data_IF_235791956304
#
_entry.id   IF_235791956304
#
_cell.length_a   1.000
_cell.length_b   1.000
_cell.length_c   1.000
_cell.angle_alpha   90.00
_cell.angle_beta   90.00
_cell.angle_gamma   90.00
#
_symmetry.space_group_name_H-M   'P 1'
#
loop_
_entity.id
_entity.type
_entity.pdbx_description
1 polymer ?
#
# COMPACT_ATOMS: atom_id res chain seq x y z
N UNK A 1 22.41 9.00 -5.38
CA UNK A 1 21.51 10.20 -4.45
C UNK A 1 20.17 9.16 -4.13
N UNK A 2 19.87 9.62 -2.84
CA UNK A 2 18.94 9.40 -2.31
C UNK A 2 17.66 8.48 -2.86
N UNK A 3 18.34 7.04 -2.34
CA UNK A 3 17.65 6.05 -2.31
C UNK A 3 16.75 6.19 -0.96
N UNK A 4 16.74 6.83 0.07
CA UNK A 4 16.41 6.49 1.39
C UNK A 4 14.28 7.30 1.02
N UNK A 5 14.70 8.38 0.33
CA UNK A 5 13.27 8.93 -0.42
C UNK A 5 12.54 8.26 -0.59
N UNK A 6 12.71 6.96 -1.82
CA UNK A 6 12.30 5.84 -2.13
C UNK A 6 12.18 5.52 -1.31
N UNK A 7 12.59 4.61 -0.51
CA UNK A 7 12.43 3.56 0.34
C UNK A 7 11.55 4.16 1.18
N UNK A 8 11.50 5.05 1.99
CA UNK A 8 10.81 6.07 3.02
C UNK A 8 9.69 6.11 2.16
N UNK A 9 9.36 6.34 0.76
CA UNK A 9 8.01 6.57 0.42
C UNK A 9 7.28 4.90 0.14
N UNK A 10 8.25 3.96 -0.12
CA UNK A 10 8.03 2.59 -0.10
C UNK A 10 7.36 2.08 1.12
N UNK A 11 8.05 2.37 2.37
CA UNK A 11 7.78 2.02 3.53
C UNK A 11 6.12 2.47 3.99
N UNK A 12 6.08 3.90 4.06
CA UNK A 12 4.84 4.64 4.19
C UNK A 12 3.84 3.78 3.42
N UNK A 13 3.68 3.26 1.85
CA UNK A 13 2.91 2.66 1.36
C UNK A 13 2.45 1.78 1.93
N UNK A 14 3.35 1.14 2.09
CA UNK A 14 3.69 -0.53 2.76
C UNK A 14 2.83 0.04 4.15
N UNK A 15 2.86 0.84 4.87
CA UNK A 15 2.24 0.77 6.43
C UNK A 15 0.57 1.08 5.69
N UNK A 16 0.31 2.27 4.65
CA UNK A 16 -0.85 2.12 4.39
C UNK A 16 -1.50 1.13 3.92
N UNK A 17 -0.90 0.34 3.09
CA UNK A 17 -1.52 -0.64 2.64
C UNK A 17 -1.47 -2.04 3.52
N UNK A 18 -0.93 -2.43 4.70
CA UNK A 18 -1.19 -2.96 5.59
C UNK A 18 -2.16 -2.77 6.69
N UNK A 19 -2.10 -2.07 7.46
CA UNK A 19 -3.19 -0.64 7.75
C UNK A 19 -5.05 -1.23 7.11
N UNK A 20 -5.09 -0.38 5.91
CA UNK A 20 -6.18 -1.07 5.48
C UNK A 20 -6.33 -2.34 5.24
N UNK A 21 -5.56 -2.95 4.58
CA UNK A 21 -5.68 -4.84 4.56
C UNK A 21 -6.12 -5.18 6.07
N UNK A 22 -5.06 -4.95 7.21
CA UNK A 22 -5.65 -5.51 8.49
C UNK A 22 -6.76 -4.98 9.35
N UNK A 23 -7.17 -3.74 8.56
CA UNK A 23 -9.00 -3.83 9.45
C UNK A 23 -9.80 -3.76 8.23
N UNK A 24 -9.47 -4.38 6.92
CA UNK A 24 -10.55 -4.81 5.93
C UNK A 24 -10.78 -5.99 6.52
N UNK A 25 -9.71 -6.89 7.05
CA UNK A 25 -9.45 -8.55 7.20
C UNK A 25 -10.30 -8.37 8.96
N UNK A 26 -10.07 -7.47 9.65
CA UNK A 26 -10.88 -7.92 11.16
C UNK A 26 -12.37 -7.04 11.26
N UNK A 27 -12.81 -6.16 10.20
CA UNK A 27 -13.68 -5.34 10.18
C UNK A 27 -14.62 -5.42 9.02
N UNK A 28 -14.04 -6.23 7.73
CA UNK A 28 -14.20 -6.24 6.57
C UNK A 28 -14.85 -4.51 5.98
N UNK A 29 -13.96 -3.93 6.41
CA UNK A 29 -14.24 -2.42 6.23
C UNK A 29 -12.78 -2.14 5.72
N UNK A 30 -13.34 -1.37 4.45
CA UNK A 30 -12.04 -1.15 3.62
C UNK A 30 -12.25 0.35 3.28
N UNK A 31 -10.97 1.07 3.95
CA UNK A 31 -11.28 2.59 4.27
C UNK A 31 -11.04 3.30 3.03
N UNK A 32 -10.07 2.82 2.25
CA UNK A 32 -9.93 3.13 1.08
C UNK A 32 -11.44 3.21 -0.33
N UNK A 33 -11.67 2.41 0.45
CA UNK A 33 -13.08 2.15 -0.70
C UNK A 33 -14.30 3.23 -0.25
N UNK A 34 -14.47 3.71 1.53
CA UNK A 34 -14.73 4.49 1.99
C UNK A 34 -14.96 5.92 1.22
N UNK A 35 -13.43 6.15 1.31
CA UNK A 35 -12.98 7.99 1.30
C UNK A 35 -13.25 7.82 -0.93
N UNK A 36 -12.72 6.87 -1.64
CA UNK A 36 -12.97 6.99 -2.69
C UNK A 36 -13.82 6.09 -3.70
N UNK A 37 -15.27 5.94 -2.66
CA UNK A 37 -16.61 5.11 -2.86
C UNK A 37 -17.25 5.79 -4.63
N UNK A 38 -16.75 6.64 -4.58
CA UNK A 38 -17.62 7.38 -5.98
C UNK A 38 -16.26 6.78 -7.10
N UNK A 39 -15.36 6.86 -6.94
CA UNK A 39 -14.47 6.32 -8.38
C UNK A 39 -14.01 4.59 -8.44
N UNK A 40 -14.27 3.57 -8.75
CA UNK A 40 -13.89 2.55 -8.22
C UNK A 40 -12.75 2.03 -8.79
N UNK A 41 -13.04 2.84 -10.24
CA UNK A 41 -11.47 2.85 -10.84
C UNK A 41 -10.22 3.10 -10.45
N UNK A 42 -9.87 4.47 -9.16
CA UNK A 42 -8.75 4.55 -8.91
C UNK A 42 -8.14 3.90 -7.57
N UNK A 43 -9.38 3.18 -6.68
CA UNK A 43 -9.25 2.18 -5.93
C UNK A 43 -8.78 0.97 -6.20
N UNK A 44 -8.84 0.95 -7.67
CA UNK A 44 -7.95 -0.58 -8.41
C UNK A 44 -6.50 -0.09 -8.25
N UNK A 45 -6.49 1.41 -8.79
CA UNK A 45 -5.15 1.74 -9.31
C UNK A 45 -4.20 1.44 -8.08
N UNK A 46 -4.89 2.37 -6.86
CA UNK A 46 -4.09 2.76 -5.44
C UNK A 46 -3.35 1.11 -4.97
N UNK A 47 -4.42 0.08 -4.92
CA UNK A 47 -4.33 -1.34 -4.35
C UNK A 47 -3.14 -1.86 -5.30
N UNK A 48 -2.90 -1.67 -6.59
CA UNK A 48 -1.81 -2.17 -7.38
C UNK A 48 -0.81 -1.47 -6.95
N UNK A 49 -0.50 -0.11 -6.76
CA UNK A 49 0.48 0.56 -6.07
C UNK A 49 1.22 0.24 -5.08
N UNK A 50 0.20 -0.29 -4.25
CA UNK A 50 0.35 -0.22 -2.54
C UNK A 50 1.17 -2.27 -2.71
N UNK A 51 0.66 -2.76 -3.92
CA UNK A 51 0.61 -4.21 -3.93
C UNK A 51 2.14 -3.92 -4.65
N UNK A 52 2.64 -3.45 -5.18
CA UNK A 52 3.97 -3.03 -5.84
C UNK A 52 5.12 -2.59 -4.94
N UNK A 53 4.50 -1.72 -3.95
CA UNK A 53 5.23 -1.04 -2.86
C UNK A 53 5.80 -2.27 -2.31
N UNK A 54 4.95 -3.16 -1.82
CA UNK A 54 4.85 -3.79 -0.68
C UNK A 54 5.76 -5.03 -1.77
N UNK A 55 5.77 -5.40 -2.57
CA UNK A 55 7.02 -6.11 -3.71
C UNK A 55 8.32 -5.84 -3.79
N UNK A 56 8.50 -4.58 -3.72
CA UNK A 56 9.71 -3.55 -3.67
C UNK A 56 10.15 -3.39 -2.31
N UNK A 57 9.96 -3.55 -1.38
CA UNK A 57 10.02 -3.37 0.16
C UNK A 57 10.54 -4.85 0.53
N UNK A 58 9.60 -5.82 -0.19
CA UNK A 58 10.52 -7.28 0.03
C UNK A 58 11.49 -7.79 -1.00
N UNK A 59 11.42 -7.34 -2.12
CA UNK A 59 12.44 -7.39 -2.74
C UNK A 59 14.05 -7.05 -2.40
N UNK A 60 13.84 -5.74 -1.05
CA UNK A 60 15.05 -4.95 -1.01
C UNK A 60 15.37 -5.39 0.10
N UNK A 61 14.27 -6.10 1.35
CA UNK A 61 14.48 -6.95 2.38
C UNK A 61 15.16 -8.51 2.16
N UNK A 62 15.01 -9.14 1.40
CA UNK A 62 15.18 -10.18 0.63
C UNK A 62 16.59 -10.26 -0.34
N UNK A 63 16.89 -9.11 -0.97
CA UNK A 63 18.22 -9.18 -1.35
C UNK A 63 19.48 -8.10 -1.04
N UNK A 64 18.92 -8.48 0.55
CA UNK A 64 20.15 -8.23 2.08
C UNK A 64 21.37 -8.72 1.64
#
# INVERSE_FOLDING_TARGET
MDTKILDLIALILLIIAGVNLGIAGVANYNILGAIFSSVPVVLKILNIIFGVAGLYTIYYLVKR
#
